data_IF_119907921153
#
_entry.id   IF_119907921153
#
_cell.length_a   1.000
_cell.length_b   1.000
_cell.length_c   1.000
_cell.angle_alpha   90.00
_cell.angle_beta   90.00
_cell.angle_gamma   90.00
#
_symmetry.space_group_name_H-M   'P 1'
#
loop_
_entity.id
_entity.type
_entity.pdbx_description
1 polymer ?
#
# COMPACT_ATOMS: atom_id res chain seq x y z
N UNK A 1 -5.37 -7.63 -16.96
CA UNK A 1 -5.06 -8.37 -15.75
C UNK A 1 -5.84 -7.75 -14.83
N UNK A 2 -6.50 -9.20 -13.93
CA UNK A 2 -7.11 -8.88 -12.61
C UNK A 2 -6.02 -9.30 -11.35
N UNK A 3 -5.70 -8.53 -10.37
CA UNK A 3 -4.59 -8.81 -9.77
C UNK A 3 -5.71 -8.94 -8.15
N UNK A 4 -5.23 -9.53 -7.44
CA UNK A 4 -5.96 -9.68 -6.14
C UNK A 4 -5.05 -8.72 -5.37
N UNK A 5 -5.39 -8.31 -4.28
CA UNK A 5 -4.78 -7.16 -3.15
C UNK A 5 -3.59 -7.33 -2.90
N UNK A 6 -3.46 -8.98 -2.11
CA UNK A 6 -1.93 -9.17 -1.51
C UNK A 6 -0.89 -9.24 -2.37
N UNK A 7 -1.43 -9.38 -4.15
CA UNK A 7 -0.47 -9.38 -4.95
C UNK A 7 -0.20 -8.07 -5.46
N UNK A 8 -0.78 -7.31 -5.83
CA UNK A 8 -0.72 -5.58 -5.75
C UNK A 8 0.34 -5.06 -4.68
N UNK A 9 0.07 -5.37 -3.44
CA UNK A 9 0.86 -5.02 -2.47
C UNK A 9 2.84 -5.62 -2.46
N UNK A 10 2.71 -6.63 -2.75
CA UNK A 10 4.04 -7.69 -3.45
C UNK A 10 4.28 -7.29 -4.54
N UNK A 11 3.92 -6.53 -5.38
CA UNK A 11 4.66 -5.31 -6.70
C UNK A 11 4.97 -4.29 -6.45
N UNK A 12 4.23 -3.94 -5.46
CA UNK A 12 4.97 -2.53 -4.73
C UNK A 12 5.67 -2.92 -3.77
N UNK A 13 6.02 -4.07 -3.42
CA UNK A 13 7.39 -4.48 -2.55
C UNK A 13 8.83 -4.79 -3.43
N UNK A 14 8.03 -5.08 -4.72
CA UNK A 14 8.83 -5.54 -5.76
C UNK A 14 9.33 -4.24 -6.79
N UNK A 15 8.69 -2.88 -6.52
CA UNK A 15 9.08 -1.62 -7.24
C UNK A 15 8.40 -1.95 -8.64
N UNK A 16 7.10 -2.53 -8.67
CA UNK A 16 5.91 -2.64 -9.88
C UNK A 16 5.14 -1.99 -9.40
N UNK A 17 4.45 -1.78 -10.88
CA UNK A 17 3.13 -1.46 -11.03
C UNK A 17 2.28 -2.50 -11.21
N UNK A 18 1.06 -2.35 -10.30
CA UNK A 18 0.01 -3.01 -10.62
C UNK A 18 -0.94 -2.37 -9.97
N UNK A 19 -2.56 -3.10 -10.14
CA UNK A 19 -3.63 -2.83 -9.97
C UNK A 19 -4.43 -3.88 -9.52
N UNK A 20 -5.60 -3.59 -8.80
CA UNK A 20 -6.77 -4.88 -8.82
C UNK A 20 -7.63 -4.35 -9.82
N UNK A 21 -8.70 -5.12 -9.76
CA UNK A 21 -9.47 -4.80 -11.09
C UNK A 21 -10.29 -3.54 -11.14
N UNK A 22 -10.30 -2.39 -10.12
CA UNK A 22 -11.13 -1.66 -10.17
C UNK A 22 -10.62 -0.28 -9.28
N UNK A 23 -9.05 -1.27 -9.33
CA UNK A 23 -8.43 -0.20 -9.03
C UNK A 23 -7.95 0.75 -7.72
N UNK A 24 -9.01 0.26 -6.96
CA UNK A 24 -8.74 1.01 -5.56
C UNK A 24 -7.68 0.62 -4.87
N UNK A 25 -7.25 -0.72 -5.18
CA UNK A 25 -5.68 -0.96 -4.63
C UNK A 25 -4.48 -0.57 -5.79
N UNK A 26 -3.79 0.23 -5.74
CA UNK A 26 -2.64 0.47 -6.95
C UNK A 26 -1.68 0.85 -6.35
N UNK A 27 -0.46 -0.07 -7.29
CA UNK A 27 0.81 0.42 -6.88
C UNK A 27 1.52 1.34 -8.24
N UNK A 28 2.35 1.97 -8.29
CA UNK A 28 3.00 2.98 -9.74
C UNK A 28 4.28 2.21 -9.73
N UNK A 29 4.72 1.19 -8.98
CA UNK A 29 6.14 1.16 -8.53
C UNK A 29 6.99 1.93 -7.52
N UNK A 30 6.81 2.64 -6.95
CA UNK A 30 7.33 3.62 -6.33
C UNK A 30 5.78 4.01 -4.86
N UNK A 31 5.02 4.12 -5.38
CA UNK A 31 3.71 4.70 -4.13
C UNK A 31 3.11 3.20 -4.55
N UNK A 32 2.34 3.39 -3.04
CA UNK A 32 1.35 2.48 -2.63
C UNK A 32 0.24 3.36 -2.41
N UNK A 33 -1.47 3.33 -3.01
CA UNK A 33 -2.18 3.74 -2.90
C UNK A 33 -3.52 2.76 -3.24
N UNK A 34 -4.28 3.67 -1.66
CA UNK A 34 -5.84 2.58 -1.46
C UNK A 34 -6.85 4.02 -1.66
N UNK A 35 -7.44 3.72 -2.94
CA UNK A 35 -8.54 4.63 -3.46
C UNK A 35 -7.16 5.76 -3.96
N UNK A 36 -7.57 6.94 -3.57
CA UNK A 36 -6.87 8.38 -3.71
C UNK A 36 -5.94 8.62 -2.50
N UNK A 37 -5.58 8.03 -1.56
CA UNK A 37 -5.01 7.82 -0.62
C UNK A 37 -3.53 7.40 -0.94
N UNK A 38 -2.41 7.98 -0.76
CA UNK A 38 -1.14 7.37 -0.67
C UNK A 38 -0.79 6.56 0.74
N UNK A 39 -0.92 5.36 0.89
CA UNK A 39 -0.41 4.56 1.99
C UNK A 39 0.75 4.36 1.84
N UNK A 40 1.43 4.07 1.14
CA UNK A 40 2.99 3.44 1.16
C UNK A 40 4.13 4.33 -0.07
N UNK A 41 5.36 4.67 0.31
CA UNK A 41 6.28 5.15 -0.73
C UNK A 41 7.38 4.13 -0.60
N UNK A 42 8.44 4.59 -1.25
CA UNK A 42 10.00 4.21 -1.47
C UNK A 42 10.79 5.54 -1.07
N UNK A 43 11.76 5.44 -0.62
CA UNK A 43 12.14 6.68 -0.35
C UNK A 43 13.80 6.42 -1.21
N UNK A 44 14.70 7.30 -0.96
CA UNK A 44 15.81 7.12 -2.00
C UNK A 44 16.92 5.81 -2.05
N UNK A 45 16.55 4.98 -0.38
CA UNK A 45 17.49 4.03 -0.44
C UNK A 45 16.59 2.62 -0.91
N UNK A 46 15.52 2.65 -1.45
CA UNK A 46 14.52 1.79 -2.19
C UNK A 46 14.29 1.13 -0.74
N UNK A 47 14.11 1.58 0.54
CA UNK A 47 13.01 1.22 1.39
C UNK A 47 11.83 1.34 1.21
N UNK A 48 10.75 0.50 1.39
CA UNK A 48 9.08 0.83 1.37
C UNK A 48 8.56 1.14 2.69
N UNK A 49 7.97 1.97 2.69
CA UNK A 49 7.69 2.48 3.80
C UNK A 49 5.94 2.64 3.83
N UNK A 50 5.31 2.03 4.36
CA UNK A 50 4.22 2.15 4.77
C UNK A 50 3.45 2.91 6.30
N UNK A 51 2.43 4.46 5.57
CA UNK A 51 1.86 4.78 6.94
C UNK A 51 0.86 4.02 7.58
N UNK A 52 0.83 4.02 8.79
CA UNK A 52 -0.30 3.15 9.35
C UNK A 52 -1.14 4.00 9.42
N UNK A 53 -2.43 4.42 8.76
CA UNK A 53 -3.34 4.89 9.56
C UNK A 53 -4.26 4.41 10.09
N UNK A 54 -4.21 2.88 10.43
CA UNK A 54 -5.19 2.34 11.63
C UNK A 54 -4.82 2.76 12.85
N UNK A 55 -3.49 3.17 13.40
CA UNK A 55 -3.32 3.30 14.23
C UNK A 55 -3.03 5.15 14.80
N UNK A 56 -3.51 5.80 14.31
CA UNK A 56 -4.17 7.19 14.22
C UNK A 56 -5.75 7.80 14.85
N UNK A 57 -6.20 6.34 14.93
CA UNK A 57 -7.79 6.92 15.62
C UNK A 57 -8.67 7.72 14.41
N UNK A 58 -7.89 7.52 13.15
CA UNK A 58 -9.02 8.31 12.22
C UNK A 58 -9.44 6.80 11.17
N UNK A 59 -10.69 6.45 11.05
CA UNK A 59 -11.20 5.58 10.49
C UNK A 59 -11.34 5.82 9.04
N UNK A 60 -10.42 5.52 8.29
CA UNK A 60 -10.64 5.49 6.53
C UNK A 60 -11.84 4.93 6.34
N UNK A 61 -11.71 3.22 6.15
CA UNK A 61 -12.59 2.59 5.97
C UNK A 61 -12.52 1.09 5.81
N UNK A 62 -13.15 0.26 6.17
CA UNK A 62 -12.24 -1.21 6.51
C UNK A 62 -11.84 -1.77 4.67
N UNK A 63 -12.00 -1.81 3.76
CA UNK A 63 -10.79 -1.83 2.84
C UNK A 63 -9.21 -1.29 2.73
N UNK A 64 -9.80 0.59 3.08
CA UNK A 64 -8.54 0.97 3.77
C UNK A 64 -7.37 0.13 4.11
N UNK A 65 -8.12 -0.26 5.65
CA UNK A 65 -7.14 -0.80 6.83
C UNK A 65 -6.94 -2.20 6.12
N UNK A 66 -7.67 -2.52 5.29
CA UNK A 66 -7.21 -4.29 4.74
C UNK A 66 -5.76 -3.72 4.12
N UNK A 67 -5.78 -2.79 3.17
CA UNK A 67 -4.83 -2.05 2.46
C UNK A 67 -3.71 -1.82 2.85
N UNK A 68 -3.91 -1.43 4.00
CA UNK A 68 -2.67 -1.19 4.78
C UNK A 68 -2.12 -2.02 5.46
N UNK A 69 -2.57 -2.90 5.82
CA UNK A 69 -2.27 -4.29 6.38
C UNK A 69 -1.43 -5.38 5.52
N UNK A 70 -2.06 -5.30 4.11
CA UNK A 70 -1.26 -5.99 2.39
C UNK A 70 0.04 -5.29 2.44
N UNK A 71 0.24 -4.21 2.95
CA UNK A 71 1.29 -3.24 2.73
C UNK A 71 2.46 -3.38 3.61
N UNK A 72 1.95 -3.73 4.94
CA UNK A 72 2.83 -3.97 6.12
C UNK A 72 3.77 -5.05 5.86
N UNK A 73 2.82 -5.96 5.09
CA UNK A 73 3.62 -7.17 4.72
C UNK A 73 4.89 -7.44 3.93
N UNK A 74 5.06 -5.90 3.27
CA UNK A 74 6.25 -5.86 2.50
C UNK A 74 6.84 -4.32 2.52
N UNK A 75 6.89 -3.99 3.21
CA UNK A 75 7.04 -2.88 4.12
C UNK A 75 8.23 -2.38 5.41
N UNK A 76 9.58 -2.34 4.40
CA UNK A 76 10.94 -2.04 5.79
C UNK A 76 10.49 -1.39 6.59
N UNK A 77 10.03 -0.52 6.86
CA UNK A 77 9.54 0.77 7.75
C UNK A 77 8.06 0.49 7.88
N UNK A 78 7.57 0.73 9.12
CA UNK A 78 5.86 1.27 9.31
C UNK A 78 6.32 2.38 10.15
N UNK A 79 5.05 3.29 9.48
CA UNK A 79 4.96 4.38 10.18
C UNK A 79 3.92 4.94 10.72
N UNK A 80 3.83 4.68 11.86
CA UNK A 80 2.22 5.30 12.30
C UNK A 80 1.74 6.49 12.22
N UNK A 81 0.41 7.14 11.83
CA UNK A 81 0.10 8.26 11.28
C UNK A 81 -1.20 8.88 12.05
#
# INVERSE_FOLDING_TARGET
>A
MKLQNHIVAEMWGRSRSASNHNGSFRSDGINLYSYNLMIGETNKRGEKIIHDYTTSGHFYSVTTSRHVGYGKRHADIILST
#
